data_IF_832011430343
#
_entry.id   IF_832011430343
#
_cell.length_a   1.000
_cell.length_b   1.000
_cell.length_c   1.000
_cell.angle_alpha   90.00
_cell.angle_beta   90.00
_cell.angle_gamma   90.00
#
_symmetry.space_group_name_H-M   'P 1'
#
loop_
_entity.id
_entity.type
_entity.pdbx_description
1 polymer ?
#
# COMPACT_ATOMS: atom_id res chain seq x y z
N UNK A 1 -92.98 -14.59 -19.17
CA UNK A 1 -93.39 -13.96 -18.23
C UNK A 1 -92.32 -12.82 -17.85
N UNK A 2 -92.67 -11.82 -18.10
CA UNK A 2 -92.19 -10.42 -18.50
C UNK A 2 -91.60 -9.84 -17.71
N UNK A 3 -90.08 -9.34 -17.18
CA UNK A 3 -90.01 -8.55 -16.49
C UNK A 3 -89.57 -7.00 -17.06
N UNK A 4 -90.22 -5.61 -16.47
CA UNK A 4 -89.79 -4.13 -17.06
C UNK A 4 -88.48 -4.04 -16.54
N UNK A 5 -87.79 -3.28 -17.05
CA UNK A 5 -86.02 -2.32 -16.65
C UNK A 5 -87.14 -1.17 -15.99
N UNK A 6 -86.66 -1.14 -14.93
CA UNK A 6 -86.22 0.57 -14.30
C UNK A 6 -85.22 1.16 -14.48
N UNK A 7 -85.26 2.02 -15.02
CA UNK A 7 -84.24 2.88 -15.84
C UNK A 7 -84.15 4.33 -14.61
N UNK A 8 -82.99 3.71 -13.71
CA UNK A 8 -83.18 4.99 -12.34
C UNK A 8 -82.30 6.16 -12.80
N UNK A 9 -82.50 7.35 -13.42
CA UNK A 9 -81.71 8.33 -13.57
C UNK A 9 -81.02 8.82 -12.16
N UNK A 10 -80.19 9.29 -11.69
CA UNK A 10 -79.26 9.89 -10.58
C UNK A 10 -78.78 10.78 -11.09
N UNK A 11 -79.08 12.11 -10.70
CA UNK A 11 -78.49 13.52 -11.29
C UNK A 11 -76.62 13.41 -10.38
N UNK A 12 -75.88 13.94 -11.67
CA UNK A 12 -74.86 14.13 -11.15
C UNK A 12 -74.21 15.46 -10.67
N UNK A 13 -74.05 15.56 -9.50
CA UNK A 13 -73.75 16.60 -8.94
C UNK A 13 -72.51 17.21 -9.56
N UNK A 14 -71.92 17.95 -10.21
CA UNK A 14 -70.59 18.60 -10.78
C UNK A 14 -70.20 19.67 -9.08
N UNK A 15 -69.24 18.82 -8.46
CA UNK A 15 -68.24 19.15 -7.41
C UNK A 15 -67.08 19.66 -8.25
N UNK A 16 -66.84 20.84 -8.60
CA UNK A 16 -65.81 22.07 -8.72
C UNK A 16 -64.43 21.12 -7.83
N UNK A 17 -63.78 20.93 -7.88
CA UNK A 17 -62.80 20.77 -6.97
C UNK A 17 -61.36 21.56 -7.83
N UNK A 18 -61.57 22.72 -6.90
CA UNK A 18 -60.25 23.84 -7.21
C UNK A 18 -58.81 23.29 -7.13
N UNK A 19 -58.26 22.84 -8.29
CA UNK A 19 -56.83 22.81 -8.28
C UNK A 19 -56.26 23.96 -7.78
N UNK A 20 -55.62 24.24 -7.17
CA UNK A 20 -54.69 25.23 -6.75
C UNK A 20 -53.03 24.47 -7.31
N UNK A 21 -53.04 25.06 -8.52
CA UNK A 21 -51.03 24.29 -8.93
C UNK A 21 -50.60 25.39 -8.10
N UNK A 22 -50.14 24.69 -7.52
CA UNK A 22 -48.66 25.06 -6.78
C UNK A 22 -47.69 24.92 -7.58
N UNK A 23 -47.74 25.93 -8.36
CA UNK A 23 -46.19 26.24 -9.21
C UNK A 23 -45.18 25.47 -8.74
N UNK A 24 -44.92 24.49 -8.43
CA UNK A 24 -43.48 24.07 -8.24
C UNK A 24 -42.38 24.26 -9.14
N UNK A 25 -41.47 25.44 -8.59
CA UNK A 25 -40.28 26.07 -8.92
C UNK A 25 -39.65 24.98 -9.44
N UNK A 26 -39.64 24.05 -10.51
CA UNK A 26 -38.86 23.46 -11.10
C UNK A 26 -37.34 24.08 -11.40
N UNK A 27 -36.99 24.49 -10.07
CA UNK A 27 -35.20 24.82 -10.82
C UNK A 27 -35.05 24.00 -11.71
N UNK A 28 -35.01 23.99 -13.37
CA UNK A 28 -34.27 23.67 -14.33
C UNK A 28 -32.81 23.51 -13.93
N UNK A 29 -32.16 22.43 -13.73
CA UNK A 29 -30.76 22.59 -13.38
C UNK A 29 -30.23 23.14 -15.11
N UNK A 30 -29.91 24.36 -14.72
CA UNK A 30 -29.01 25.00 -15.88
C UNK A 30 -28.26 24.58 -16.75
N UNK A 31 -28.50 23.81 -17.91
CA UNK A 31 -27.36 23.71 -18.08
C UNK A 31 -25.98 24.09 -18.21
N UNK A 32 -24.79 24.08 -17.52
CA UNK A 32 -23.86 24.09 -17.23
C UNK A 32 -23.16 24.65 -18.63
N UNK A 33 -23.36 25.62 -19.85
CA UNK A 33 -22.91 25.31 -20.74
C UNK A 33 -20.82 25.01 -20.72
N UNK A 34 -20.19 24.70 -21.60
CA UNK A 34 -18.62 24.49 -21.65
C UNK A 34 -18.61 23.01 -21.74
N UNK A 35 -16.89 22.59 -22.38
CA UNK A 35 -16.39 21.44 -22.55
C UNK A 35 -15.74 20.82 -21.54
N UNK A 36 -16.29 19.43 -21.64
CA UNK A 36 -15.97 18.79 -19.97
C UNK A 36 -15.12 17.82 -21.06
N UNK A 37 -13.18 17.78 -19.89
CA UNK A 37 -11.99 17.03 -20.36
C UNK A 37 -12.04 16.17 -19.02
N UNK A 38 -11.68 15.36 -19.07
CA UNK A 38 -10.94 14.36 -18.30
C UNK A 38 -9.76 13.65 -18.98
N UNK A 39 -9.07 14.00 -18.16
CA UNK A 39 -7.27 14.07 -18.34
C UNK A 39 -6.24 13.37 -16.69
N UNK A 40 -5.33 13.00 -16.88
CA UNK A 40 -4.62 12.65 -15.89
C UNK A 40 -2.97 13.17 -16.37
N UNK A 41 -2.28 13.54 -15.26
CA UNK A 41 -0.42 13.39 -15.01
C UNK A 41 -0.07 12.51 -14.16
N UNK A 42 0.90 12.38 -14.31
CA UNK A 42 1.99 11.83 -13.55
C UNK A 42 3.12 11.97 -13.25
N UNK A 43 3.61 11.80 -11.93
CA UNK A 43 5.04 12.75 -12.02
C UNK A 43 5.64 11.25 -11.45
N UNK A 44 6.99 10.80 -11.56
CA UNK A 44 7.66 9.68 -11.65
C UNK A 44 9.22 9.75 -11.08
N UNK A 45 10.07 9.20 -9.86
CA UNK A 45 11.46 9.23 -9.44
C UNK A 45 11.79 8.21 -9.03
N UNK A 46 12.32 8.01 -9.25
CA UNK A 46 13.90 7.36 -9.00
C UNK A 46 15.03 7.18 -7.60
N UNK A 47 14.14 6.39 -6.66
CA UNK A 47 14.96 7.19 -5.38
C UNK A 47 15.64 5.98 -4.90
N UNK A 48 16.96 6.32 -4.32
CA UNK A 48 17.56 5.19 -3.67
C UNK A 48 16.97 5.09 -2.54
N UNK A 49 17.35 3.74 -2.56
CA UNK A 49 16.86 2.80 -0.84
C UNK A 49 17.96 3.29 -0.04
N UNK A 50 17.29 3.71 1.41
CA UNK A 50 18.49 4.20 2.89
C UNK A 50 18.15 3.25 3.44
N UNK A 51 17.38 2.36 3.69
CA UNK A 51 16.60 1.64 4.79
C UNK A 51 16.94 0.01 4.59
N UNK A 52 18.14 -0.47 5.02
CA UNK A 52 18.21 -2.13 4.94
C UNK A 52 17.00 -2.89 5.93
N UNK A 53 16.76 -4.02 5.65
CA UNK A 53 15.69 -4.43 6.75
C UNK A 53 16.88 -6.20 6.39
N UNK A 54 17.47 -6.65 7.59
CA UNK A 54 17.71 -7.98 7.56
C UNK A 54 16.67 -8.83 8.70
N UNK A 55 16.46 -10.17 8.32
CA UNK A 55 15.72 -11.01 8.98
C UNK A 55 16.97 -12.26 9.14
N UNK A 56 17.11 -12.28 10.66
CA UNK A 56 17.85 -13.63 11.54
C UNK A 56 16.98 -14.51 12.18
N UNK A 57 17.60 -15.55 12.35
CA UNK A 57 17.06 -16.97 12.48
C UNK A 57 17.18 -18.05 13.02
N UNK A 58 17.13 -18.27 14.26
CA UNK A 58 17.81 -19.55 15.37
C UNK A 58 16.60 -21.03 14.50
N UNK A 59 16.93 -21.75 14.59
CA UNK A 59 16.13 -22.93 13.93
C UNK A 59 16.38 -24.23 14.83
N UNK A 60 15.86 -24.79 15.64
CA UNK A 60 16.56 -26.18 16.42
C UNK A 60 15.29 -27.51 15.96
N UNK A 61 15.53 -28.51 16.44
CA UNK A 61 15.01 -29.81 16.27
C UNK A 61 15.13 -30.74 17.26
N UNK A 62 14.47 -31.30 18.01
CA UNK A 62 14.79 -32.96 18.91
C UNK A 62 13.82 -33.11 19.52
N UNK A 63 13.86 -33.73 20.65
CA UNK A 63 12.52 -34.44 21.33
C UNK A 63 12.36 -33.38 22.86
N UNK A 64 12.90 -32.76 23.19
CA UNK A 64 12.60 -31.51 24.46
C UNK A 64 12.45 -30.33 23.74
N UNK A 65 11.63 -30.03 24.04
CA UNK A 65 10.92 -28.33 23.16
C UNK A 65 11.58 -28.04 24.03
N UNK A 66 11.64 -27.95 25.57
CA UNK A 66 12.22 -26.89 26.49
C UNK A 66 13.62 -26.42 26.33
N UNK A 67 14.36 -27.44 26.28
CA UNK A 67 15.93 -27.57 25.29
C UNK A 67 16.17 -26.86 24.29
N UNK A 68 15.53 -27.33 23.48
CA UNK A 68 14.89 -26.59 22.30
C UNK A 68 14.84 -25.02 22.57
N UNK A 69 13.62 -24.13 23.01
CA UNK A 69 13.37 -23.42 23.21
C UNK A 69 14.79 -22.42 23.88
N UNK A 70 15.57 -22.90 24.74
CA UNK A 70 16.34 -22.01 25.54
C UNK A 70 17.76 -22.37 24.58
N UNK A 71 17.81 -23.10 23.26
CA UNK A 71 18.97 -22.94 22.90
C UNK A 71 18.73 -21.56 21.89
N UNK A 72 17.88 -21.76 21.16
CA UNK A 72 17.06 -20.73 20.33
C UNK A 72 17.07 -19.67 21.24
N UNK A 73 16.83 -19.03 21.70
CA UNK A 73 16.74 -18.12 22.71
C UNK A 73 18.14 -17.40 23.29
N UNK A 74 19.25 -18.43 23.43
CA UNK A 74 20.26 -18.49 23.77
C UNK A 74 21.52 -18.19 22.37
N UNK A 75 20.66 -18.23 21.37
CA UNK A 75 21.66 -18.02 20.27
C UNK A 75 21.03 -16.67 19.39
N UNK A 76 19.85 -16.65 20.30
CA UNK A 76 19.14 -14.97 19.41
C UNK A 76 19.61 -13.84 20.31
N UNK A 77 19.92 -13.89 21.77
CA UNK A 77 20.49 -13.08 22.76
C UNK A 77 21.64 -12.69 22.35
N UNK A 78 22.79 -13.57 21.58
CA UNK A 78 23.59 -12.82 21.18
C UNK A 78 23.99 -12.38 19.87
N UNK A 79 23.12 -12.33 19.18
CA UNK A 79 22.54 -11.21 17.98
C UNK A 79 22.22 -10.17 18.52
N UNK A 80 20.65 -9.97 19.78
CA UNK A 80 20.88 -8.89 20.20
C UNK A 80 21.74 -8.07 20.78
N UNK A 81 22.87 -8.77 20.82
CA UNK A 81 23.97 -8.17 22.30
C UNK A 81 24.41 -7.89 21.40
N UNK A 82 25.51 -8.69 20.27
CA UNK A 82 26.30 -7.39 18.58
C UNK A 82 25.43 -6.61 18.02
N UNK A 83 24.02 -6.67 18.07
CA UNK A 83 23.15 -5.37 17.19
C UNK A 83 23.23 -4.25 18.01
N UNK A 84 22.83 -4.49 19.62
CA UNK A 84 23.15 -3.02 20.60
C UNK A 84 24.13 -2.38 20.59
N UNK A 85 25.08 -2.80 20.33
CA UNK A 85 26.72 -2.24 20.47
C UNK A 85 26.70 -1.23 19.21
N UNK A 86 25.51 -1.30 18.43
CA UNK A 86 25.32 -0.14 17.53
C UNK A 86 24.03 0.52 17.85
N UNK A 87 23.96 1.93 18.32
CA UNK A 87 22.98 2.86 18.31
C UNK A 87 21.89 2.73 17.22
N UNK A 88 22.50 2.95 15.87
CA UNK A 88 22.07 3.46 14.35
C UNK A 88 20.95 1.69 14.25
N UNK A 89 20.97 0.52 14.89
CA UNK A 89 20.58 -0.52 14.54
C UNK A 89 19.39 -0.84 15.43
N UNK A 90 18.07 -0.60 14.94
CA UNK A 90 16.60 -0.90 15.55
C UNK A 90 16.93 -2.89 15.23
N UNK A 91 15.94 -2.94 16.95
CA UNK A 91 16.56 -4.10 16.95
C UNK A 91 14.66 -4.74 16.97
N UNK A 92 14.19 -5.70 16.72
CA UNK A 92 12.48 -6.12 17.05
C UNK A 92 12.92 -7.54 16.85
N UNK A 93 12.09 -8.24 17.85
CA UNK A 93 11.99 -9.94 17.90
C UNK A 93 10.85 -10.66 18.02
N UNK A 94 10.45 -11.18 17.15
CA UNK A 94 9.58 -11.86 17.17
C UNK A 94 9.02 -13.04 18.29
N UNK A 95 9.86 -13.56 18.98
CA UNK A 95 9.73 -14.11 19.66
C UNK A 95 9.79 -15.51 19.30
N UNK A 96 9.55 -16.77 20.10
CA UNK A 96 9.65 -18.24 19.66
C UNK A 96 8.51 -19.11 19.25
N UNK A 97 8.30 -19.40 18.30
CA UNK A 97 7.68 -19.92 17.91
C UNK A 97 8.29 -21.86 17.99
N UNK A 98 6.89 -22.66 18.11
CA UNK A 98 6.65 -23.98 18.08
C UNK A 98 5.91 -25.36 17.31
N UNK A 99 6.52 -25.93 16.91
CA UNK A 99 5.61 -27.00 16.17
C UNK A 99 5.93 -28.37 16.54
N UNK A 100 5.25 -29.89 16.39
CA UNK A 100 5.70 -30.87 16.12
C UNK A 100 5.60 -31.24 15.28
N UNK A 101 6.88 -32.32 15.14
CA UNK A 101 7.04 -33.16 14.26
C UNK A 101 6.14 -34.66 14.35
N UNK A 102 5.67 -34.94 12.95
CA UNK A 102 4.83 -36.17 13.22
C UNK A 102 5.73 -37.21 12.58
N UNK A 103 5.71 -38.34 12.35
CA UNK A 103 5.76 -39.94 11.13
C UNK A 103 4.63 -39.93 10.51
N UNK A 104 4.98 -40.19 9.57
CA UNK A 104 4.16 -41.03 9.12
C UNK A 104 2.59 -41.59 9.24
N UNK A 105 2.32 -41.95 10.34
CA UNK A 105 1.16 -42.47 11.19
C UNK A 105 0.56 -41.19 12.08
N UNK A 106 0.68 -40.03 12.48
CA UNK A 106 0.40 -39.01 12.89
C UNK A 106 1.03 -38.74 14.39
N UNK A 107 2.24 -39.77 14.76
CA UNK A 107 2.89 -39.36 15.96
C UNK A 107 3.61 -38.58 16.07
N UNK A 108 3.64 -37.98 17.14
CA UNK A 108 4.29 -36.83 17.57
C UNK A 108 6.01 -37.98 17.65
N UNK A 109 7.04 -37.14 17.14
CA UNK A 109 8.62 -37.95 17.00
C UNK A 109 9.27 -36.96 17.38
N UNK A 110 9.24 -35.31 17.60
CA UNK A 110 10.25 -34.19 17.91
C UNK A 110 9.36 -32.94 17.68
N UNK A 111 9.86 -32.18 18.17
CA UNK A 111 9.59 -30.72 18.16
C UNK A 111 10.71 -29.75 17.34
N UNK A 112 9.98 -29.00 16.58
CA UNK A 112 10.87 -27.62 16.03
C UNK A 112 10.63 -26.56 17.33
N UNK A 113 11.58 -25.79 17.21
CA UNK A 113 11.75 -24.13 18.11
C UNK A 113 12.63 -23.25 17.04
N UNK A 114 11.97 -22.32 16.55
CA UNK A 114 12.69 -21.57 15.36
C UNK A 114 11.72 -20.00 16.65
N UNK A 115 12.82 -19.19 16.51
CA UNK A 115 12.91 -17.98 16.87
C UNK A 115 13.68 -16.88 15.61
N UNK A 116 12.95 -15.32 15.69
CA UNK A 116 13.61 -14.67 14.64
C UNK A 116 13.79 -13.36 14.55
N UNK A 117 14.74 -12.34 14.51
CA UNK A 117 15.14 -11.10 14.70
C UNK A 117 15.89 -10.45 13.29
N UNK A 118 14.53 -9.57 13.82
CA UNK A 118 14.78 -8.11 12.36
C UNK A 118 15.74 -6.91 12.89
N UNK A 119 16.71 -6.44 12.06
CA UNK A 119 17.21 -5.59 12.21
C UNK A 119 17.30 -4.50 10.98
N UNK A 120 17.22 -3.40 11.46
CA UNK A 120 16.50 -2.68 10.52
C UNK A 120 17.91 -1.50 10.82
N UNK A 121 18.23 -0.50 9.68
CA UNK A 121 19.27 0.61 10.04
C UNK A 121 18.94 1.13 8.51
N UNK A 122 19.99 2.91 8.42
CA UNK A 122 20.55 3.15 7.66
C UNK A 122 21.92 2.73 7.29
N UNK A 123 22.84 2.92 8.55
CA UNK A 123 23.86 2.45 8.68
C UNK A 123 24.04 0.70 7.69
N UNK A 124 24.13 0.46 6.92
CA UNK A 124 24.22 -0.89 6.10
C UNK A 124 25.07 -1.64 6.50
N UNK A 125 26.37 -1.08 6.87
CA UNK A 125 27.59 -1.43 7.39
C UNK A 125 27.80 -2.16 8.74
N UNK A 126 27.17 -1.54 9.73
CA UNK A 126 26.98 -1.44 10.51
C UNK A 126 26.12 -2.87 10.77
N UNK A 127 24.81 -2.97 10.05
CA UNK A 127 24.19 -3.96 9.87
C UNK A 127 25.15 -5.51 9.86
N UNK A 128 25.59 -5.42 8.28
CA UNK A 128 26.57 -6.07 7.62
C UNK A 128 27.53 -6.75 8.47
N UNK A 129 28.19 -5.76 9.70
CA UNK A 129 29.21 -6.82 10.75
C UNK A 129 28.32 -7.51 11.57
N UNK A 130 26.83 -7.12 12.12
CA UNK A 130 26.39 -7.90 12.78
C UNK A 130 26.26 -9.35 12.17
N UNK A 131 25.70 -9.05 10.50
CA UNK A 131 25.04 -10.89 9.69
C UNK A 131 26.69 -11.23 9.63
N UNK A 132 27.87 -10.35 9.85
CA UNK A 132 29.33 -11.79 9.30
C UNK A 132 29.45 -12.28 10.70
N UNK A 133 28.97 -11.87 12.05
CA UNK A 133 29.63 -12.66 13.27
C UNK A 133 27.95 -13.24 13.61
N UNK A 134 27.30 -13.54 13.14
CA UNK A 134 26.10 -14.52 13.47
C UNK A 134 26.67 -15.90 14.61
N UNK A 135 27.81 -15.99 13.85
CA UNK A 135 28.06 -17.87 14.43
C UNK A 135 27.16 -18.81 13.64
N UNK A 136 27.34 -19.74 14.09
CA UNK A 136 26.83 -21.11 12.78
C UNK A 136 25.34 -21.33 13.23
N UNK A 137 24.99 -21.46 14.72
CA UNK A 137 23.99 -21.25 14.54
C UNK A 137 22.72 -20.46 14.55
N UNK A 138 22.53 -19.49 13.76
CA UNK A 138 22.00 -18.44 13.35
C UNK A 138 22.25 -18.13 12.20
N UNK A 139 20.92 -18.20 10.73
CA UNK A 139 20.97 -18.18 9.82
C UNK A 139 20.65 -16.58 9.92
N UNK A 140 20.70 -16.34 7.83
CA UNK A 140 20.32 -15.07 7.41
C UNK A 140 19.06 -15.59 7.07
N UNK A 141 17.78 -15.25 6.98
CA UNK A 141 16.42 -15.27 6.25
C UNK A 141 16.15 -14.24 4.93
N UNK A 142 16.39 -13.33 5.33
CA UNK A 142 16.64 -12.39 3.86
C UNK A 142 17.61 -11.10 4.37
N UNK A 143 18.15 -10.68 3.25
CA UNK A 143 18.25 -9.12 3.25
C UNK A 143 16.98 -7.93 2.27
N UNK A 144 16.89 -6.98 2.81
CA UNK A 144 15.97 -6.27 2.08
C UNK A 144 16.34 -4.79 2.07
N UNK A 145 16.12 -4.28 0.64
CA UNK A 145 16.61 -2.45 1.03
C UNK A 145 15.15 -1.86 0.88
N UNK A 146 14.78 -0.67 1.46
CA UNK A 146 13.19 0.03 1.14
C UNK A 146 14.15 1.49 1.37
N UNK A 147 13.18 2.08 0.92
CA UNK A 147 12.77 3.75 1.19
C UNK A 147 12.57 4.28 2.71
N UNK A 148 13.39 4.71 3.31
CA UNK A 148 12.62 5.02 4.68
C UNK A 148 11.08 5.77 4.83
N UNK A 149 10.46 6.06 5.57
CA UNK A 149 9.66 6.40 6.03
C UNK A 149 9.65 8.10 6.01
N UNK A 150 10.54 8.26 6.58
CA UNK A 150 10.72 9.75 6.45
C UNK A 150 11.21 10.43 4.92
N UNK A 151 12.42 9.93 4.45
CA UNK A 151 12.35 9.70 2.88
C UNK A 151 11.11 9.97 2.02
N UNK A 152 10.53 9.15 2.52
CA UNK A 152 9.32 8.87 1.35
C UNK A 152 8.10 9.89 1.83
N UNK A 153 8.20 10.17 3.24
CA UNK A 153 7.23 11.33 3.37
C UNK A 153 7.73 12.25 2.85
N UNK A 154 9.09 13.04 3.14
CA UNK A 154 9.44 14.21 2.00
C UNK A 154 9.25 14.01 0.80
N UNK A 155 9.43 12.81 0.47
CA UNK A 155 9.28 12.91 -1.41
C UNK A 155 7.82 13.03 -1.88
N UNK A 156 6.78 12.54 -0.59
CA UNK A 156 5.24 12.69 -1.27
C UNK A 156 5.11 14.30 -1.17
N UNK A 157 5.36 14.59 -0.25
CA UNK A 157 5.01 16.59 -0.09
C UNK A 157 5.67 16.84 -1.39
N UNK A 158 6.73 16.53 -1.98
CA UNK A 158 7.41 17.28 -2.67
C UNK A 158 6.88 16.79 -4.33
N UNK A 159 6.19 15.87 -4.70
CA UNK A 159 5.45 14.86 -5.69
C UNK A 159 4.37 15.73 -5.56
N UNK A 160 3.21 15.49 -4.38
CA UNK A 160 2.31 15.91 -4.63
C UNK A 160 1.91 17.71 -5.20
N UNK A 161 2.73 18.36 -4.74
CA UNK A 161 3.33 20.21 -5.43
C UNK A 161 3.22 19.67 -6.74
N UNK A 162 3.87 19.00 -7.49
CA UNK A 162 4.86 19.08 -8.55
C UNK A 162 3.52 18.24 -9.30
N UNK A 163 2.62 17.34 -8.93
CA UNK A 163 1.81 16.73 -9.57
C UNK A 163 0.22 17.90 -10.12
N UNK A 164 0.34 18.73 -8.89
CA UNK A 164 -0.71 19.84 -8.95
C UNK A 164 -0.41 20.32 -9.99
N UNK A 165 0.92 20.92 -10.10
CA UNK A 165 1.24 22.23 -10.84
C UNK A 165 1.26 21.45 -12.24
N UNK A 166 1.57 20.47 -11.92
CA UNK A 166 1.11 19.84 -13.79
C UNK A 166 0.07 19.69 -14.83
N UNK A 167 -0.97 19.18 -13.51
CA UNK A 167 -2.44 19.02 -13.91
C UNK A 167 -2.88 20.67 -14.26
N UNK A 168 -2.93 21.19 -13.24
CA UNK A 168 -3.01 23.02 -13.63
C UNK A 168 -2.49 23.44 -14.76
N UNK A 169 -1.07 23.41 -14.82
CA UNK A 169 -0.81 23.50 -16.63
C UNK A 169 -1.02 22.83 -17.93
N UNK A 170 -1.73 21.39 -17.69
CA UNK A 170 -2.10 20.68 -18.46
C UNK A 170 -4.16 21.35 -18.77
N UNK A 171 -4.46 22.08 -17.64
CA UNK A 171 -5.64 22.73 -17.84
C UNK A 171 -5.24 23.90 -18.87
N UNK A 172 -4.58 24.92 -18.26
CA UNK A 172 -3.95 25.73 -18.85
C UNK A 172 -3.76 26.06 -20.89
N UNK A 173 -3.20 24.76 -20.77
CA UNK A 173 -3.04 24.37 -22.29
C UNK A 173 -4.06 23.96 -22.92
N UNK A 174 -4.97 23.33 -22.45
CA UNK A 174 -6.45 22.87 -22.97
C UNK A 174 -7.31 24.51 -22.99
N UNK A 175 -7.00 25.27 -22.20
CA UNK A 175 -8.08 26.40 -22.02
C UNK A 175 -7.37 27.21 -23.26
N UNK A 176 -6.18 28.24 -23.48
CA UNK A 176 -5.63 27.95 -24.74
C UNK A 176 -5.89 27.10 -25.87
N UNK A 177 -6.09 26.32 -26.42
CA UNK A 177 -6.09 25.74 -27.02
C UNK A 177 -7.70 25.51 -27.53
N UNK A 178 -8.24 25.48 -26.89
CA UNK A 178 -10.13 25.79 -26.41
C UNK A 178 -10.43 27.01 -27.01
N UNK A 179 -9.33 28.57 -26.71
CA UNK A 179 -9.71 29.86 -26.80
C UNK A 179 -10.66 29.74 -25.76
N UNK A 180 -10.82 29.06 -24.55
CA UNK A 180 -11.85 29.10 -23.51
C UNK A 180 -11.62 30.33 -22.49
N UNK A 181 -12.54 31.45 -21.56
CA UNK A 181 -12.46 32.25 -21.02
C UNK A 181 -11.76 31.85 -19.69
N UNK A 182 -12.29 30.82 -19.19
CA UNK A 182 -12.16 30.19 -17.75
C UNK A 182 -12.12 29.03 -17.77
N UNK A 183 -11.75 28.06 -16.79
CA UNK A 183 -11.97 26.34 -16.61
C UNK A 183 -12.28 26.40 -14.66
N UNK A 184 -12.92 25.40 -15.02
CA UNK A 184 -13.46 25.13 -13.36
C UNK A 184 -13.07 23.38 -13.26
N UNK A 185 -11.97 23.30 -12.34
CA UNK A 185 -11.67 21.97 -11.56
C UNK A 185 -12.76 21.44 -11.18
N UNK A 186 -13.24 20.21 -10.95
CA UNK A 186 -14.29 19.60 -11.06
C UNK A 186 -13.61 17.67 -10.56
N UNK A 187 -13.61 17.30 -9.15
CA UNK A 187 -13.24 15.97 -9.42
C UNK A 187 -12.20 15.53 -9.43
N UNK A 188 -11.06 16.41 -8.90
CA UNK A 188 -9.79 15.91 -8.84
C UNK A 188 -9.74 14.77 -7.87
N UNK A 189 -8.50 13.92 -8.11
CA UNK A 189 -8.37 13.19 -7.57
C UNK A 189 -6.75 12.63 -7.11
N UNK A 190 -6.37 12.67 -6.39
CA UNK A 190 -4.39 12.99 -6.27
C UNK A 190 -4.32 10.95 -6.07
N UNK A 191 -3.41 10.40 -6.36
CA UNK A 191 -2.96 8.94 -5.56
C UNK A 191 -0.98 9.53 -5.75
N UNK A 192 -0.76 9.67 -4.42
CA UNK A 192 0.13 9.62 -3.64
C UNK A 192 0.79 8.36 -3.23
N UNK A 193 2.41 8.46 -3.36
CA UNK A 193 2.68 6.79 -3.17
C UNK A 193 2.43 6.25 -1.31
N UNK A 194 1.65 7.53 -0.30
CA UNK A 194 1.21 7.62 1.24
C UNK A 194 -0.18 7.56 0.92
N UNK A 195 -0.92 8.22 0.23
CA UNK A 195 -2.29 8.18 0.09
C UNK A 195 -2.60 7.13 0.63
N UNK A 196 -4.43 7.18 1.57
CA UNK A 196 -4.93 6.42 2.22
C UNK A 196 -5.42 5.38 1.60
N UNK A 197 -5.18 5.04 0.09
CA UNK A 197 -5.17 3.53 -0.12
C UNK A 197 -4.19 2.78 0.07
N UNK A 198 -4.12 1.97 1.44
CA UNK A 198 -3.41 1.01 1.58
C UNK A 198 -3.46 -0.15 0.86
N UNK A 199 -4.03 -0.43 0.21
CA UNK A 199 -3.88 -1.42 -0.84
C UNK A 199 -2.43 -1.29 -1.17
N UNK A 200 -1.66 -2.04 -0.79
CA UNK A 200 0.04 -2.35 -1.65
C UNK A 200 -0.64 -2.85 -2.84
N UNK A 201 -0.10 -1.92 -3.46
CA UNK A 201 0.35 -2.08 -5.09
C UNK A 201 0.95 -3.12 -5.05
N UNK A 202 0.59 -4.87 -5.45
CA UNK A 202 1.30 -5.97 -5.70
C UNK A 202 2.59 -5.11 -6.12
N UNK A 203 3.41 -5.90 -6.19
CA UNK A 203 4.84 -5.14 -7.05
C UNK A 203 4.44 -5.51 -8.67
N UNK A 204 4.03 -5.04 -9.10
CA UNK A 204 4.20 -5.22 -10.61
C UNK A 204 5.56 -5.89 -10.69
N UNK A 205 5.75 -7.01 -10.74
CA UNK A 205 6.87 -7.93 -11.21
C UNK A 205 7.10 -7.73 -12.54
N UNK A 206 8.09 -6.31 -12.76
CA UNK A 206 8.80 -6.56 -13.96
C UNK A 206 9.73 -7.41 -13.62
N UNK A 207 9.65 -8.69 -14.49
CA UNK A 207 10.46 -9.75 -14.74
C UNK A 207 11.71 -9.34 -14.79
N UNK A 208 12.35 -8.77 -13.68
CA UNK A 208 14.33 -8.62 -13.58
C UNK A 208 14.65 -10.20 -13.17
N UNK A 209 15.06 -10.68 -14.23
CA UNK A 209 15.78 -12.16 -14.23
C UNK A 209 16.12 -12.26 -12.64
N UNK A 210 15.55 -12.96 -11.92
CA UNK A 210 15.75 -13.25 -10.73
C UNK A 210 16.78 -14.44 -11.20
N UNK A 211 17.98 -13.68 -11.01
CA UNK A 211 19.82 -14.28 -11.11
C UNK A 211 19.50 -14.91 -9.92
N UNK A 212 18.98 -16.43 -9.74
CA UNK A 212 19.58 -16.96 -8.60
C UNK A 212 20.83 -17.43 -7.79
N UNK A 213 21.67 -15.99 -7.67
CA UNK A 213 22.24 -15.99 -6.87
C UNK A 213 22.42 -17.05 -6.00
N UNK A 214 22.73 -18.40 -5.80
CA UNK A 214 22.90 -19.24 -4.62
C UNK A 214 24.42 -18.39 -3.59
N UNK A 215 23.59 -18.10 -2.37
CA UNK A 215 24.49 -16.69 -1.57
C UNK A 215 25.59 -18.35 -1.27
N UNK A 216 26.98 -17.90 -1.49
CA UNK A 216 27.90 -19.10 -1.40
C UNK A 216 28.77 -18.68 -0.25
N UNK A 217 28.39 -17.83 0.60
CA UNK A 217 28.82 -16.86 2.24
C UNK A 217 28.14 -15.65 2.38
N UNK A 218 28.46 -15.45 4.06
CA UNK A 218 28.38 -13.62 4.06
C UNK A 218 29.46 -13.18 3.93
N UNK A 219 29.86 -12.71 3.09
CA UNK A 219 31.04 -11.84 2.64
C UNK A 219 31.21 -11.70 0.95
N UNK A 220 29.73 -12.03 0.64
CA UNK A 220 29.33 -12.01 -0.60
C UNK A 220 27.83 -10.81 -0.47
N UNK A 221 27.50 -10.44 0.43
CA UNK A 221 26.41 -9.36 0.84
C UNK A 221 26.23 -8.18 0.19
N UNK A 222 25.43 -8.08 -1.20
CA UNK A 222 25.45 -6.71 -2.38
C UNK A 222 25.32 -5.54 -0.87
N UNK A 223 25.82 -4.60 -0.79
CA UNK A 223 25.71 -3.69 0.12
C UNK A 223 24.97 -2.20 -0.65
N UNK A 224 24.61 -3.00 -1.95
CA UNK A 224 24.06 -1.81 -2.85
C UNK A 224 22.72 -1.74 -2.90
N UNK A 225 21.63 -1.01 -2.22
CA UNK A 225 20.54 -0.76 -2.04
C UNK A 225 19.54 -0.96 -3.25
N UNK A 226 20.53 -0.10 -4.37
CA UNK A 226 19.49 -0.24 -5.40
C UNK A 226 18.89 1.13 -5.99
N UNK A 227 17.47 1.06 -6.81
CA UNK A 227 16.77 2.40 -6.48
C UNK A 227 15.40 1.65 -6.82
N UNK A 228 14.35 2.23 -6.25
CA UNK A 228 12.74 2.47 -5.95
C UNK A 228 12.17 3.21 -7.05
N UNK A 229 11.05 3.11 -7.87
CA UNK A 229 10.38 3.47 -8.65
C UNK A 229 9.28 3.95 -7.56
N UNK A 230 9.22 5.30 -7.71
CA UNK A 230 8.10 6.49 -6.64
C UNK A 230 6.89 7.01 -7.95
N UNK A 231 5.51 6.70 -8.17
CA UNK A 231 4.52 7.37 -8.92
C UNK A 231 4.08 8.06 -8.06
N UNK A 232 3.34 9.46 -8.78
CA UNK A 232 2.19 10.15 -8.25
C UNK A 232 0.94 10.43 -9.05
N UNK A 233 -0.22 10.19 -9.32
CA UNK A 233 -0.71 10.67 -10.05
C UNK A 233 -1.37 11.91 -10.35
N UNK A 234 -2.44 12.55 -10.75
CA UNK A 234 -3.28 13.37 -10.45
C UNK A 234 -4.60 13.09 -11.49
N UNK A 235 -5.49 12.98 -11.59
CA UNK A 235 -6.65 12.80 -12.59
C UNK A 235 -7.93 13.37 -12.34
N UNK A 236 -8.65 14.14 -13.58
CA UNK A 236 -9.89 14.23 -12.73
C UNK A 236 -10.66 15.14 -14.01
N UNK A 237 -11.67 15.68 -13.61
CA UNK A 237 -12.60 16.52 -14.54
C UNK A 237 -12.55 17.72 -14.85
N UNK A 238 -12.36 18.14 -16.12
CA UNK A 238 -12.19 20.17 -15.64
C UNK A 238 -12.74 20.75 -17.41
N UNK A 239 -13.58 21.77 -16.38
CA UNK A 239 -14.68 21.99 -17.56
C UNK A 239 -13.86 23.37 -18.01
N UNK A 240 -14.48 23.74 -19.34
CA UNK A 240 -13.72 25.21 -19.99
C UNK A 240 -14.86 25.99 -20.32
N UNK A 241 -15.05 27.21 -20.35
CA UNK A 241 -16.31 27.91 -20.44
C UNK A 241 -15.81 29.09 -21.06
#
# INVERSE_FOLDING_TARGET
MKLKNYLAILPLALVTLGVSAETANTTEPKEESGSVFHFSTQVTRHVEKDLMHADVYSRKSGKNLAELKKTVSTDLNKVLELAKQDSSIEVSADGISNYAEYDNKGKVIGWVAEGHIQLKGKNFEAIAKVLENLGDNVAIGSVDFSVSPEKAKALEDEMTLEIIQQFQHKAEVIQKGLKANKYVLSDVRLDTPNGANNGYPAPRMYAMEAASMKMKSADELPLEAGKQIINATASGKVRFE
#
